data_IF_656907760355
#
_entry.id   IF_656907760355
#
_cell.length_a   1.000
_cell.length_b   1.000
_cell.length_c   1.000
_cell.angle_alpha   90.00
_cell.angle_beta   90.00
_cell.angle_gamma   90.00
#
_symmetry.space_group_name_H-M   'P 1'
#
loop_
_entity.id
_entity.type
_entity.pdbx_description
1 polymer ?
#
# COMPACT_ATOMS: atom_id res chain seq x y z
N UNK A 1 -15.01 11.98 -10.03
CA UNK A 1 -13.62 12.57 -8.80
C UNK A 1 -12.64 11.72 -8.57
N UNK A 2 -11.39 12.42 -8.34
CA UNK A 2 -10.49 11.71 -8.16
C UNK A 2 -10.39 10.88 -6.92
N UNK A 3 -10.26 9.27 -6.77
CA UNK A 3 -10.20 8.85 -5.23
C UNK A 3 -9.50 9.79 -4.23
N UNK A 4 -10.23 9.78 -2.99
CA UNK A 4 -9.55 10.11 -1.87
C UNK A 4 -8.46 9.48 -0.62
N UNK A 5 -7.79 9.15 -1.27
CA UNK A 5 -6.54 8.00 -0.58
C UNK A 5 -6.64 8.06 0.85
N UNK A 6 -6.29 9.47 1.38
CA UNK A 6 -6.84 10.32 3.13
C UNK A 6 -7.72 9.92 3.30
N UNK A 7 -9.17 9.82 2.90
CA UNK A 7 -10.18 9.58 3.54
C UNK A 7 -10.34 8.14 3.47
N UNK A 8 -9.68 7.36 2.41
CA UNK A 8 -9.68 5.86 2.68
C UNK A 8 -8.36 5.00 3.57
N UNK A 9 -7.80 5.86 3.80
CA UNK A 9 -6.72 5.45 5.10
C UNK A 9 -7.20 5.82 6.04
N UNK A 10 -8.13 6.95 6.23
CA UNK A 10 -8.89 7.07 7.45
C UNK A 10 -9.99 5.59 8.27
N UNK A 11 -10.59 5.67 7.29
CA UNK A 11 -11.43 4.07 7.46
C UNK A 11 -10.69 3.16 7.82
N UNK A 12 -9.55 2.62 7.63
CA UNK A 12 -8.44 1.55 8.21
C UNK A 12 -8.65 1.61 9.70
N UNK A 13 -8.26 3.17 10.16
CA UNK A 13 -7.45 3.52 11.68
C UNK A 13 -8.36 2.49 12.84
N UNK A 14 -9.66 2.53 12.91
CA UNK A 14 -10.31 1.92 13.72
C UNK A 14 -10.24 0.35 13.79
N UNK A 15 -10.03 -0.48 13.07
CA UNK A 15 -9.64 -1.86 12.58
C UNK A 15 -8.26 -1.99 13.06
N UNK A 16 -7.77 -1.50 12.41
CA UNK A 16 -6.06 -1.66 12.87
C UNK A 16 -5.75 -1.04 14.00
N UNK A 17 -6.80 -0.19 15.16
CA UNK A 17 -6.20 0.06 16.06
C UNK A 17 -6.85 -1.61 17.05
N UNK A 18 -7.78 -2.12 16.79
CA UNK A 18 -8.50 -2.77 17.50
C UNK A 18 -7.83 -4.46 17.24
N UNK A 19 -7.08 -4.63 16.14
CA UNK A 19 -6.61 -5.25 15.73
C UNK A 19 -5.06 -5.79 15.93
N UNK A 20 -4.27 -4.64 16.65
CA UNK A 20 -3.07 -4.06 16.97
C UNK A 20 -2.23 -5.12 17.59
N UNK A 21 -2.67 -5.75 18.92
CA UNK A 21 -1.98 -7.15 19.24
C UNK A 21 -1.71 -8.22 18.61
N UNK A 22 -3.59 -8.46 17.41
CA UNK A 22 -3.25 -9.33 16.89
C UNK A 22 -1.85 -9.76 15.75
N UNK A 23 -1.77 -8.42 15.21
CA UNK A 23 -0.74 -7.98 14.52
C UNK A 23 0.75 -7.92 14.71
N UNK A 24 0.55 -7.26 15.76
CA UNK A 24 2.42 -7.41 16.53
C UNK A 24 2.42 -8.87 17.08
N UNK A 25 1.44 -9.68 17.61
CA UNK A 25 1.55 -11.24 17.79
C UNK A 25 1.69 -12.11 16.72
N UNK A 26 1.47 -11.86 15.88
CA UNK A 26 1.56 -12.52 14.17
C UNK A 26 2.80 -12.37 13.61
N UNK A 27 3.33 -11.42 14.10
CA UNK A 27 4.46 -10.35 13.27
C UNK A 27 4.46 -10.52 12.01
N UNK A 28 3.43 -9.93 11.18
CA UNK A 28 2.52 -9.71 9.71
C UNK A 28 1.49 -9.09 9.84
N UNK A 29 0.83 -8.46 8.90
CA UNK A 29 -0.02 -8.02 9.01
C UNK A 29 -1.05 -8.96 8.61
N UNK A 30 -2.49 -9.07 8.60
CA UNK A 30 -3.45 -10.29 8.29
C UNK A 30 -3.34 -9.84 7.07
N UNK A 31 -3.86 -11.33 6.23
CA UNK A 31 -4.13 -11.28 5.09
C UNK A 31 -5.00 -10.91 4.35
N UNK A 32 -6.02 -10.81 5.29
CA UNK A 32 -7.13 -10.28 4.78
C UNK A 32 -7.20 -8.83 4.91
N UNK A 33 -6.61 -8.13 5.48
CA UNK A 33 -6.04 -6.61 5.64
C UNK A 33 -4.71 -6.18 4.43
N UNK A 34 -4.28 -7.02 4.20
CA UNK A 34 -3.33 -6.77 2.80
C UNK A 34 -3.93 -6.78 1.58
N UNK A 35 -4.92 -7.45 1.77
CA UNK A 35 -5.33 -8.00 0.57
C UNK A 35 -6.43 -6.89 0.20
N UNK A 36 -6.77 -6.19 1.04
CA UNK A 36 -7.94 -4.99 1.05
C UNK A 36 -7.54 -3.85 0.41
N UNK A 37 -6.34 -3.32 1.40
CA UNK A 37 -5.17 -2.54 1.15
C UNK A 37 -4.53 -2.59 -0.61
N UNK A 38 -4.10 -4.34 -0.38
CA UNK A 38 -3.41 -3.88 -2.31
C UNK A 38 -4.87 -3.53 -3.49
N UNK A 39 -6.07 -4.05 -2.97
CA UNK A 39 -7.31 -3.51 -3.68
C UNK A 39 -7.80 -1.92 -3.74
N UNK A 40 -7.68 -1.76 -2.65
CA UNK A 40 -7.28 -0.11 -2.80
C UNK A 40 -6.28 0.31 -3.73
N UNK A 41 -5.15 0.24 -4.16
CA UNK A 41 -4.15 0.42 -4.02
C UNK A 41 -2.82 1.06 -3.81
N UNK A 42 -2.94 0.93 -2.49
CA UNK A 42 -1.90 1.53 -1.43
C UNK A 42 -0.88 0.77 -1.77
N UNK A 43 -0.52 -0.18 -2.43
CA UNK A 43 0.68 -0.70 -2.62
C UNK A 43 1.27 -0.14 -4.04
N UNK A 44 0.50 0.30 -4.79
CA UNK A 44 0.92 0.97 -6.32
C UNK A 44 0.20 2.46 -5.88
N UNK A 45 0.58 3.22 -5.05
CA UNK A 45 -0.07 4.78 -4.93
C UNK A 45 0.66 5.05 -5.69
N UNK A 46 2.27 5.59 -5.73
CA UNK A 46 3.00 5.92 -6.64
C UNK A 46 3.90 5.80 -7.92
N UNK A 47 3.07 4.75 -8.27
CA UNK A 47 3.16 3.54 -9.33
C UNK A 47 2.69 4.70 -10.93
N UNK A 48 3.12 5.11 -11.79
CA UNK A 48 2.60 5.49 -12.99
C UNK A 48 1.51 4.60 -13.88
N UNK A 49 0.50 5.20 -13.82
CA UNK A 49 -0.97 5.38 -14.30
C UNK A 49 -0.51 4.42 -15.51
N UNK A 50 0.28 4.49 -16.31
CA UNK A 50 0.59 3.72 -17.39
C UNK A 50 1.32 2.02 -17.31
N UNK A 51 1.46 1.71 -15.98
CA UNK A 51 2.13 0.84 -15.04
C UNK A 51 1.17 0.03 -14.43
N UNK A 52 -0.56 0.74 -14.48
CA UNK A 52 -1.57 -0.09 -13.59
C UNK A 52 -1.50 0.50 -12.50
N UNK A 53 -0.73 1.58 -11.86
CA UNK A 53 -0.40 2.80 -10.54
C UNK A 53 -1.33 3.44 -10.41
N UNK A 54 -1.67 3.96 -9.04
CA UNK A 54 -2.28 5.22 -9.12
C UNK A 54 -2.01 6.51 -9.88
N UNK A 55 -0.68 6.70 -9.95
CA UNK A 55 0.23 7.79 -10.11
C UNK A 55 -0.31 9.03 -9.01
N UNK A 56 0.00 9.13 -8.00
CA UNK A 56 -0.77 9.82 -6.67
C UNK A 56 1.09 10.59 -6.62
N UNK A 57 0.61 11.79 -6.00
CA UNK A 57 1.64 12.54 -5.88
C UNK A 57 2.60 12.41 -3.88
N UNK A 58 3.78 12.36 -4.51
CA UNK A 58 4.33 11.42 -2.43
C UNK A 58 3.82 12.62 -1.75
N UNK A 59 3.60 13.88 -1.77
CA UNK A 59 2.53 14.06 -0.55
C UNK A 59 1.19 13.39 0.03
N UNK A 60 0.66 12.84 -0.64
CA UNK A 60 -0.47 11.54 -0.74
C UNK A 60 0.00 10.48 -0.13
N UNK A 61 1.25 9.76 -0.27
CA UNK A 61 2.12 8.31 -0.15
C UNK A 61 2.15 8.91 1.85
N UNK A 62 2.80 10.28 1.63
CA UNK A 62 2.98 10.96 3.59
C UNK A 62 2.02 10.74 4.26
N UNK A 63 1.05 11.38 3.51
CA UNK A 63 -0.72 11.63 4.32
C UNK A 63 -0.93 10.21 4.54
N UNK A 64 -1.05 9.34 3.82
CA UNK A 64 -1.61 8.16 3.57
C UNK A 64 -0.50 7.15 5.07
N UNK A 65 0.00 7.60 4.75
CA UNK A 65 1.32 6.59 5.63
C UNK A 65 1.16 7.36 7.42
N UNK A 66 0.77 8.28 7.12
CA UNK A 66 0.85 9.35 8.88
C UNK A 66 -0.54 8.61 9.30
N UNK A 67 -1.83 8.51 8.69
CA UNK A 67 -3.17 8.35 8.85
C UNK A 67 -3.29 6.74 9.65
N UNK A 68 -2.71 5.74 8.51
CA UNK A 68 -2.37 4.42 8.71
C UNK A 68 -1.52 3.71 10.34
N UNK A 69 -0.55 5.06 10.44
CA UNK A 69 0.61 4.87 11.44
C UNK A 69 0.04 5.11 12.69
N UNK A 70 -1.77 6.09 12.97
CA UNK A 70 -2.74 6.53 13.93
C UNK A 70 -2.97 5.01 14.13
N UNK A 71 -3.37 4.26 13.47
CA UNK A 71 -4.31 3.00 13.43
C UNK A 71 -2.72 1.70 14.34
N UNK A 72 -2.00 1.38 13.01
CA UNK A 72 -0.74 0.53 13.08
C UNK A 72 0.32 0.81 12.56
N UNK A 73 1.57 1.43 12.94
CA UNK A 73 3.09 1.89 12.44
C UNK A 73 3.31 0.58 11.49
N UNK A 74 3.41 -0.67 11.92
CA UNK A 74 3.48 -1.97 10.96
C UNK A 74 3.21 -1.85 9.60
N UNK A 75 1.91 -1.22 9.88
CA UNK A 75 1.12 -1.59 8.91
C UNK A 75 0.92 -0.41 7.38
N UNK A 76 1.64 0.62 8.15
CA UNK A 76 1.95 1.93 7.22
C UNK A 76 2.95 2.09 7.05
N UNK A 77 4.23 0.73 7.73
CA UNK A 77 5.37 0.65 7.08
C UNK A 77 5.71 -0.45 5.88
N UNK A 78 4.78 -1.42 6.45
CA UNK A 78 4.22 -2.00 4.82
C UNK A 78 3.82 -1.21 3.68
N UNK A 79 3.03 -0.93 3.84
CA UNK A 79 2.16 -0.27 2.55
C UNK A 79 3.67 1.07 2.12
N UNK A 80 3.95 1.68 3.27
CA UNK A 80 4.96 2.51 2.81
C UNK A 80 6.37 2.16 1.69
N UNK A 81 6.67 0.61 2.07
CA UNK A 81 7.72 -0.53 1.29
C UNK A 81 7.15 -0.26 0.58
N UNK A 82 6.00 -1.08 0.30
CA UNK A 82 5.27 -1.82 -1.01
C UNK A 82 4.78 -0.95 -1.84
N UNK A 83 4.49 0.31 -1.77
CA UNK A 83 4.55 1.71 -2.80
C UNK A 83 5.84 1.89 -3.27
N UNK A 84 6.85 1.90 -2.72
CA UNK A 84 8.22 2.70 -2.77
C UNK A 84 9.00 1.41 -3.69
N UNK A 85 8.91 0.67 -2.79
CA UNK A 85 9.19 -0.88 -3.93
C UNK A 85 9.52 -0.83 -5.26
N UNK A 86 8.85 -0.22 -5.83
CA UNK A 86 8.20 0.08 -7.15
C UNK A 86 8.98 1.23 -7.95
N UNK A 87 9.96 2.47 -7.27
CA UNK A 87 10.66 2.92 -7.61
C UNK A 87 11.94 1.93 -8.33
N UNK A 88 11.75 0.90 -7.99
CA UNK A 88 13.10 -0.38 -8.64
C UNK A 88 12.64 -0.48 -10.37
N UNK A 89 11.72 -0.36 -10.42
CA UNK A 89 11.01 -0.70 -11.99
C UNK A 89 12.15 -0.60 -13.21
N UNK A 90 12.39 0.67 -12.78
CA UNK A 90 13.66 1.54 -14.45
C UNK A 90 14.56 0.38 -14.03
N UNK A 91 14.85 -0.22 -13.00
CA UNK A 91 16.49 -1.01 -12.87
C UNK A 91 15.76 -2.81 -13.27
N UNK A 92 14.51 -2.85 -13.19
CA UNK A 92 14.48 -4.27 -13.12
C UNK A 92 14.53 -4.16 -15.16
N UNK A 93 14.22 -6.06 -14.98
CA UNK A 93 14.39 -6.49 -16.55
C UNK A 93 12.81 -6.35 -16.73
N UNK A 94 12.50 -6.29 -18.29
CA UNK A 94 11.59 -5.94 -19.19
C UNK A 94 10.22 -7.28 -18.63
N UNK A 95 11.07 -8.84 -18.30
CA UNK A 95 10.36 -9.50 -18.14
C UNK A 95 9.79 -9.73 -16.59
N UNK A 96 10.52 -9.26 -15.74
CA UNK A 96 10.40 -9.37 -14.55
C UNK A 96 9.03 -8.18 -13.82
N UNK A 97 8.95 -6.69 -14.86
CA UNK A 97 8.42 -5.77 -15.09
C UNK A 97 6.83 -6.66 -15.54
N UNK A 98 6.84 -6.99 -16.25
CA UNK A 98 5.77 -7.95 -17.09
C UNK A 98 5.05 -9.00 -16.24
N UNK A 99 5.92 -9.83 -15.39
CA UNK A 99 5.43 -10.61 -14.43
C UNK A 99 5.05 -9.89 -12.77
N UNK A 100 5.55 -8.95 -12.63
CA UNK A 100 4.68 -7.43 -11.47
C UNK A 100 3.52 -7.23 -11.93
N UNK A 101 3.70 -7.00 -13.13
CA UNK A 101 2.10 -6.39 -13.27
C UNK A 101 0.87 -7.30 -13.92
N UNK A 102 1.41 -8.37 -13.84
CA UNK A 102 0.09 -9.44 -14.52
C UNK A 102 -1.03 -9.05 -13.60
N UNK A 103 -0.63 -9.31 -12.08
CA UNK A 103 -1.55 -8.50 -11.33
C UNK A 103 -1.05 -7.38 -10.25
N UNK A 104 -2.38 -6.84 -10.64
CA UNK A 104 -2.08 -5.33 -10.10
C UNK A 104 -2.73 -4.99 -8.66
N UNK A 105 -2.51 -6.20 -8.24
CA UNK A 105 -2.70 -6.42 -6.68
C UNK A 105 -1.67 -7.19 -5.50
N UNK A 106 -0.72 -7.45 -6.38
CA UNK A 106 0.40 -7.71 -6.23
C UNK A 106 0.92 -7.35 -5.34
N UNK A 107 0.88 -7.81 -3.41
CA UNK A 107 1.68 -7.04 -2.49
C UNK A 107 3.48 -7.27 -2.79
N UNK A 108 4.58 -6.28 -3.06
CA UNK A 108 5.59 -5.87 -3.35
C UNK A 108 6.27 -5.69 -2.39
#
# INVERSE_FOLDING_TARGET
>A
MARDYSEIAAGYVEELRARGREIDAARHVPQDIADRLAQEGFYRLCTPTELGGVGADPRVLAEVCEILATGNGSVAWCVFIGATSQYMFPAASPQLIQELLENPNVIT
#
